data_IF_039243320804
#
_entry.id   IF_039243320804
#
_cell.length_a   1.000
_cell.length_b   1.000
_cell.length_c   1.000
_cell.angle_alpha   90.00
_cell.angle_beta   90.00
_cell.angle_gamma   90.00
#
_symmetry.space_group_name_H-M   'P 1'
#
loop_
_entity.id
_entity.type
_entity.pdbx_description
1 polymer ?
#
# COMPACT_ATOMS: atom_id res chain seq x y z
N UNK A 1 0.25 -21.08 -11.55
CA UNK A 1 1.42 -20.72 -12.29
C UNK A 1 2.49 -21.38 -12.52
N UNK A 2 3.42 -20.87 -13.59
CA UNK A 2 5.14 -21.78 -13.59
C UNK A 2 6.09 -20.66 -12.84
N UNK A 3 6.93 -20.98 -12.01
CA UNK A 3 7.95 -20.11 -11.56
C UNK A 3 8.30 -19.19 -12.60
N UNK A 4 8.70 -19.46 -13.94
CA UNK A 4 8.88 -18.14 -15.08
C UNK A 4 7.75 -17.44 -14.98
N UNK A 5 6.47 -18.16 -15.34
CA UNK A 5 5.60 -16.35 -15.53
C UNK A 5 5.23 -15.99 -13.99
N UNK A 6 5.88 -16.27 -12.66
CA UNK A 6 5.67 -15.55 -11.57
C UNK A 6 7.01 -14.74 -11.83
N UNK A 7 8.04 -14.85 -12.38
CA UNK A 7 9.19 -14.05 -12.55
C UNK A 7 9.01 -12.84 -12.62
N UNK A 8 8.39 -13.38 -14.31
CA UNK A 8 8.23 -12.31 -15.52
C UNK A 8 7.09 -11.09 -14.88
N UNK A 9 5.92 -11.89 -14.31
CA UNK A 9 5.11 -10.97 -13.59
C UNK A 9 5.82 -9.80 -12.75
N UNK A 10 6.15 -10.41 -11.86
CA UNK A 10 7.07 -9.27 -10.69
C UNK A 10 8.24 -8.58 -11.54
N UNK A 11 8.51 -9.09 -12.52
CA UNK A 11 9.94 -8.00 -13.15
C UNK A 11 9.02 -6.96 -13.83
N UNK A 12 7.65 -7.71 -14.62
CA UNK A 12 6.82 -6.02 -14.93
C UNK A 12 6.46 -5.34 -14.35
N UNK A 13 5.59 -6.11 -13.32
CA UNK A 13 5.41 -4.96 -11.85
C UNK A 13 6.38 -3.83 -11.77
N UNK A 14 7.53 -4.52 -11.19
CA UNK A 14 8.91 -3.78 -10.34
C UNK A 14 8.98 -2.49 -11.35
N UNK A 15 9.21 -3.32 -13.02
CA UNK A 15 9.30 -2.21 -13.88
C UNK A 15 8.46 -1.05 -13.98
N UNK A 16 6.80 -1.59 -13.80
CA UNK A 16 5.98 -0.73 -14.45
C UNK A 16 5.99 0.72 -13.20
N UNK A 17 6.12 -0.16 -12.12
CA UNK A 17 5.85 1.07 -10.88
C UNK A 17 7.12 1.76 -10.44
N UNK A 18 8.26 1.16 -11.00
CA UNK A 18 9.68 2.26 -11.18
C UNK A 18 9.01 3.35 -12.21
N UNK A 19 8.64 2.96 -12.82
CA UNK A 19 8.27 4.03 -14.16
C UNK A 19 7.27 5.15 -13.64
N UNK A 20 6.15 4.09 -13.05
CA UNK A 20 5.38 5.38 -12.26
C UNK A 20 5.85 5.97 -11.32
N UNK A 21 6.81 6.11 -10.57
CA UNK A 21 7.33 6.54 -9.76
C UNK A 21 8.30 7.78 -10.44
N UNK A 22 9.17 7.05 -11.41
CA UNK A 22 10.35 8.26 -12.43
C UNK A 22 9.08 9.14 -12.95
N UNK A 23 8.09 8.68 -13.75
CA UNK A 23 6.84 9.85 -14.24
C UNK A 23 6.55 11.17 -12.98
N UNK A 24 6.17 10.13 -11.70
CA UNK A 24 5.66 11.25 -10.73
C UNK A 24 6.61 12.26 -10.44
N UNK A 25 8.37 11.51 -10.34
CA UNK A 25 9.06 12.86 -9.93
C UNK A 25 9.58 13.49 -11.04
N UNK A 26 9.44 13.33 -11.98
CA UNK A 26 9.34 14.08 -13.38
C UNK A 26 8.85 15.35 -13.08
N UNK A 27 7.21 14.93 -13.29
CA UNK A 27 6.20 15.87 -13.17
C UNK A 27 6.14 16.74 -11.53
N UNK A 28 6.56 16.25 -10.62
CA UNK A 28 7.20 16.98 -9.77
C UNK A 28 8.15 17.96 -9.82
N UNK A 29 9.87 17.50 -10.27
CA UNK A 29 10.13 18.45 -10.49
C UNK A 29 9.74 19.36 -11.82
N UNK A 30 9.37 19.29 -13.00
CA UNK A 30 8.69 20.02 -13.39
C UNK A 30 7.97 21.13 -13.20
N UNK A 31 7.32 21.04 -12.74
CA UNK A 31 5.88 21.74 -11.59
C UNK A 31 6.86 22.89 -10.44
N UNK A 32 7.80 22.22 -10.07
CA UNK A 32 8.39 22.60 -8.66
C UNK A 32 9.76 24.02 -9.32
N UNK A 33 10.27 23.78 -10.82
CA UNK A 33 10.56 24.07 -11.90
C UNK A 33 9.86 25.77 -12.25
N UNK A 34 8.92 24.89 -12.68
CA UNK A 34 8.03 26.01 -13.04
C UNK A 34 7.06 26.88 -12.27
N UNK A 35 7.03 26.81 -10.54
CA UNK A 35 6.68 27.63 -9.40
C UNK A 35 5.28 27.17 -9.74
N UNK A 36 4.76 26.17 -9.73
CA UNK A 36 2.83 26.10 -10.01
C UNK A 36 2.73 26.25 -8.70
N UNK A 37 1.74 27.54 -8.37
CA UNK A 37 1.01 27.31 -7.31
C UNK A 37 0.64 26.68 -6.13
N UNK A 38 -0.28 25.30 -7.27
CA UNK A 38 -0.10 24.40 -6.16
C UNK A 38 1.09 23.96 -5.58
N UNK A 39 2.04 23.84 -6.24
CA UNK A 39 3.27 22.83 -5.23
C UNK A 39 3.62 24.52 -4.25
N UNK A 40 3.94 25.59 -4.55
CA UNK A 40 4.28 26.22 -3.69
C UNK A 40 3.32 26.02 -2.28
N UNK A 41 2.01 26.14 -2.68
CA UNK A 41 1.41 25.96 -1.31
C UNK A 41 1.44 24.63 -0.35
N UNK A 42 1.88 23.61 -1.29
CA UNK A 42 2.13 22.75 -0.57
C UNK A 42 3.52 22.76 0.53
N UNK A 43 4.11 23.38 0.79
CA UNK A 43 5.51 23.85 1.56
C UNK A 43 4.80 25.07 2.84
N UNK A 44 3.78 25.22 2.52
CA UNK A 44 3.08 26.57 3.93
C UNK A 44 3.14 25.59 5.04
N UNK A 45 3.71 25.69 5.94
CA UNK A 45 3.57 25.05 7.39
C UNK A 45 2.59 26.12 8.29
N UNK A 46 2.06 25.31 8.91
CA UNK A 46 1.22 25.87 9.88
C UNK A 46 2.06 27.13 11.12
N UNK A 47 1.71 28.06 11.21
CA UNK A 47 2.31 28.59 11.78
C UNK A 47 1.80 28.42 13.50
N UNK A 48 2.81 27.37 14.29
CA UNK A 48 3.17 27.02 15.32
C UNK A 48 4.29 27.15 16.16
N UNK A 49 3.71 27.57 17.38
CA UNK A 49 4.34 27.68 18.95
C UNK A 49 4.98 26.51 19.12
N UNK A 50 6.25 26.17 18.45
CA UNK A 50 7.05 24.98 19.23
C UNK A 50 7.33 23.58 18.41
N UNK A 51 8.11 23.23 18.18
CA UNK A 51 8.59 21.72 17.36
C UNK A 51 7.38 20.64 17.99
N UNK A 52 7.23 19.96 18.83
CA UNK A 52 6.35 19.29 19.13
C UNK A 52 4.85 19.48 18.61
N UNK A 53 4.51 20.73 18.70
CA UNK A 53 3.29 21.12 17.52
C UNK A 53 2.97 20.92 16.72
N UNK A 54 4.21 21.58 16.00
CA UNK A 54 4.28 21.24 14.50
C UNK A 54 4.13 19.27 14.06
N UNK A 55 4.95 18.44 15.14
CA UNK A 55 4.87 17.42 14.90
C UNK A 55 3.24 16.45 14.96
N UNK A 56 2.63 16.95 15.76
CA UNK A 56 1.13 16.55 15.86
C UNK A 56 0.14 17.42 14.87
N UNK A 57 0.22 18.46 14.47
CA UNK A 57 -0.71 19.22 13.93
C UNK A 57 -0.92 18.91 12.22
N UNK A 58 -2.34 18.45 11.97
CA UNK A 58 -2.27 18.28 10.21
C UNK A 58 -1.65 19.52 9.53
N UNK A 59 -1.01 18.50 8.76
CA UNK A 59 -0.38 19.08 7.48
C UNK A 59 -0.43 19.05 6.01
N UNK A 60 0.03 19.67 5.04
CA UNK A 60 -0.47 18.94 4.00
C UNK A 60 0.82 18.06 3.71
N UNK A 61 2.05 18.90 3.88
CA UNK A 61 3.30 18.55 3.78
C UNK A 61 3.26 16.96 4.21
N UNK A 62 3.06 16.48 5.06
CA UNK A 62 3.51 14.78 5.97
C UNK A 62 2.50 14.08 5.18
N UNK A 63 1.19 14.59 4.44
CA UNK A 63 0.29 13.78 3.53
C UNK A 63 1.12 13.68 1.76
N UNK A 64 1.83 15.34 1.96
CA UNK A 64 2.35 14.79 0.21
C UNK A 64 3.43 13.53 0.31
N UNK A 65 4.26 13.21 1.62
CA UNK A 65 5.32 12.60 1.65
C UNK A 65 5.13 11.30 2.06
N UNK A 66 4.19 10.83 2.79
CA UNK A 66 3.30 9.13 2.55
C UNK A 66 3.38 9.57 1.18
N UNK A 67 2.33 9.69 0.06
CA UNK A 67 2.63 9.17 -1.07
C UNK A 67 3.86 9.07 -2.10
N UNK A 68 4.32 10.01 -1.91
CA UNK A 68 5.90 10.17 -1.79
C UNK A 68 6.57 8.47 -1.84
N UNK A 69 6.13 8.37 -0.46
CA UNK A 69 6.74 7.01 0.36
C UNK A 69 6.20 5.88 -0.71
N UNK A 70 5.08 5.90 -0.54
CA UNK A 70 4.38 4.59 -1.07
C UNK A 70 5.01 4.95 -2.64
N UNK A 71 5.25 6.27 -3.25
CA UNK A 71 5.49 6.05 -5.13
C UNK A 71 6.82 5.39 -4.81
N UNK A 72 8.08 5.29 -3.47
CA UNK A 72 9.50 5.01 -3.98
C UNK A 72 9.20 3.20 -3.07
N UNK A 73 8.79 3.07 -2.22
CA UNK A 73 8.47 2.38 -1.57
C UNK A 73 8.37 0.78 -2.81
N UNK A 74 6.88 0.88 -3.47
CA UNK A 74 6.66 -0.37 -3.81
C UNK A 74 7.71 -0.56 -5.00
N UNK A 75 8.41 -0.03 -5.87
CA UNK A 75 9.45 -0.81 -6.49
C UNK A 75 10.63 -1.08 -5.67
N UNK A 76 10.72 -0.49 -5.28
CA UNK A 76 11.95 -1.17 -4.20
C UNK A 76 11.49 -2.26 -3.30
N UNK A 77 10.53 -2.87 -2.48
CA UNK A 77 10.16 -3.58 -2.35
C UNK A 77 9.62 -4.55 -3.74
N UNK A 78 9.38 -4.61 -4.72
CA UNK A 78 9.15 -5.30 -5.86
C UNK A 78 10.57 -5.85 -6.18
N UNK A 79 11.45 -5.19 -6.05
CA UNK A 79 12.82 -5.98 -7.01
C UNK A 79 13.11 -6.36 -5.88
N UNK A 80 13.24 -5.77 -4.61
CA UNK A 80 13.74 -7.06 -3.37
C UNK A 80 13.14 -8.42 -3.50
N UNK A 81 11.47 -8.32 -3.99
CA UNK A 81 10.87 -9.70 -3.87
C UNK A 81 11.18 -10.40 -4.92
N UNK A 82 11.81 -9.86 -6.09
CA UNK A 82 12.45 -10.72 -7.71
C UNK A 82 13.60 -10.96 -7.49
N UNK A 83 14.39 -10.54 -6.53
CA UNK A 83 16.00 -10.45 -6.76
C UNK A 83 16.35 -11.78 -5.25
N UNK A 84 15.20 -11.94 -4.17
CA UNK A 84 15.21 -12.49 -3.20
C UNK A 84 14.25 -13.90 -3.20
N UNK A 85 13.36 -13.51 -3.88
CA UNK A 85 12.48 -15.05 -4.27
C UNK A 85 12.67 -15.38 -6.00
N UNK A 86 13.32 -15.37 -6.44
CA UNK A 86 13.15 -15.92 -8.19
C UNK A 86 13.56 -17.45 -7.94
N UNK A 87 13.90 -17.99 -7.05
CA UNK A 87 14.14 -19.32 -7.32
C UNK A 87 13.16 -20.01 -6.24
N UNK A 88 12.53 -19.58 -5.75
CA UNK A 88 11.60 -20.20 -4.20
C UNK A 88 10.19 -19.59 -4.44
N UNK A 89 9.17 -20.91 -4.11
CA UNK A 89 7.55 -20.33 -4.36
C UNK A 89 7.43 -20.18 -3.02
N UNK A 90 7.01 -19.09 -2.82
CA UNK A 90 5.84 -18.46 -1.70
C UNK A 90 4.59 -17.80 -1.77
N UNK A 91 3.41 -18.48 -1.26
CA UNK A 91 2.30 -18.19 -1.41
C UNK A 91 2.03 -16.48 -0.92
N UNK A 92 2.78 -16.29 0.24
CA UNK A 92 3.04 -15.25 1.28
C UNK A 92 3.41 -14.03 0.44
N UNK A 93 4.15 -14.83 -0.36
CA UNK A 93 5.26 -13.48 -1.16
C UNK A 93 4.58 -13.41 -2.40
N UNK A 94 3.66 -14.17 -3.12
CA UNK A 94 2.99 -13.86 -4.27
C UNK A 94 1.77 -12.86 -3.39
N UNK A 95 1.09 -12.79 -2.65
CA UNK A 95 -0.35 -11.88 -1.87
C UNK A 95 0.81 -10.70 -1.31
N UNK A 96 2.08 -10.46 -0.50
CA UNK A 96 2.84 -9.43 -0.75
C UNK A 96 3.16 -8.64 -1.54
N UNK A 97 3.33 -9.31 -2.98
CA UNK A 97 3.05 -8.87 -3.94
C UNK A 97 1.53 -8.16 -4.56
N UNK A 98 0.65 -8.73 -4.84
CA UNK A 98 -0.70 -8.23 -4.46
C UNK A 98 -0.99 -7.22 -4.03
N UNK A 99 -0.70 -7.36 -2.64
CA UNK A 99 -0.40 -6.19 -1.51
C UNK A 99 0.47 -4.74 -1.75
N UNK A 100 1.23 -4.92 -3.04
CA UNK A 100 2.19 -3.79 -3.33
C UNK A 100 1.60 -3.90 -4.59
N UNK A 101 0.99 -4.00 -5.19
CA UNK A 101 -0.44 -3.17 -6.22
C UNK A 101 -1.20 -1.94 -5.61
N UNK A 102 -2.12 -2.29 -4.43
CA UNK A 102 -2.50 -1.48 -4.12
C UNK A 102 -2.31 -0.45 -3.39
N UNK A 103 -0.66 -0.73 -2.97
CA UNK A 103 -0.08 0.22 -2.46
C UNK A 103 0.70 0.92 -3.73
N UNK A 104 0.30 0.85 -4.48
CA UNK A 104 0.74 1.71 -6.49
C UNK A 104 -0.51 2.54 -6.34
N UNK A 105 -1.86 1.90 -5.94
CA UNK A 105 -2.48 2.59 -6.37
C UNK A 105 -2.64 3.70 -6.03
N UNK A 106 -2.49 3.59 -4.03
CA UNK A 106 -2.89 4.95 -3.39
C UNK A 106 -1.67 5.95 -3.71
N UNK A 107 -0.56 5.65 -4.30
CA UNK A 107 0.29 6.56 -5.22
C UNK A 107 -0.23 7.55 -6.14
N UNK A 108 -1.38 6.93 -6.90
CA UNK A 108 -1.47 7.83 -7.79
C UNK A 108 -2.41 8.89 -7.24
N UNK A 109 -2.34 9.01 -5.79
CA UNK A 109 -3.14 10.39 -5.29
C UNK A 109 -2.12 11.50 -5.68
N UNK A 110 -0.47 11.29 -5.74
CA UNK A 110 -0.10 12.18 -5.86
C UNK A 110 -0.13 13.30 -7.61
N UNK A 111 -1.22 12.95 -8.33
CA UNK A 111 -2.16 13.19 -9.36
C UNK A 111 -2.28 14.90 -8.92
N UNK A 112 -3.41 14.54 -7.83
CA UNK A 112 -4.14 15.95 -7.19
C UNK A 112 -2.81 16.99 -6.79
N UNK A 113 -2.00 17.02 -6.26
CA UNK A 113 -1.18 18.09 -5.95
C UNK A 113 -0.40 18.71 -7.11
N UNK A 114 0.53 17.47 -7.76
CA UNK A 114 0.61 17.28 -9.12
C UNK A 114 -0.06 18.38 -10.17
N UNK A 115 -0.99 18.18 -10.20
CA UNK A 115 -2.09 18.79 -11.32
C UNK A 115 -2.22 19.90 -11.16
N UNK A 116 -2.46 20.05 -9.64
CA UNK A 116 -3.22 21.64 -8.93
C UNK A 116 -4.96 20.72 -9.14
N UNK A 117 -5.34 19.98 -8.91
CA UNK A 117 -6.61 19.47 -8.86
C UNK A 117 -6.89 19.86 -7.89
N UNK A 118 -7.61 20.93 -7.64
CA UNK A 118 -9.07 21.44 -6.91
C UNK A 118 -10.27 20.84 -6.57
N UNK A 119 -10.78 20.45 -5.71
CA UNK A 119 -12.14 20.04 -5.62
C UNK A 119 -13.56 20.26 -6.43
N UNK A 120 -13.84 19.67 -7.37
CA UNK A 120 -14.90 20.09 -8.02
C UNK A 120 -14.80 18.63 -8.96
N UNK A 121 -16.12 18.91 -9.83
CA UNK A 121 -16.94 17.97 -10.84
C UNK A 121 -15.55 17.43 -12.10
N UNK A 122 -15.13 16.85 -12.27
CA UNK A 122 -13.39 16.68 -12.80
C UNK A 122 -13.26 14.75 -13.04
N UNK A 123 -13.95 14.59 -14.33
CA UNK A 123 -13.47 12.92 -14.65
C UNK A 123 -12.41 12.17 -14.25
N UNK A 124 -11.61 13.35 -14.04
CA UNK A 124 -9.85 12.77 -13.87
C UNK A 124 -9.95 12.70 -12.40
N UNK A 125 -10.48 13.48 -11.67
CA UNK A 125 -10.34 13.62 -10.03
C UNK A 125 -11.17 12.34 -9.79
N UNK A 126 -12.50 11.86 -10.26
CA UNK A 126 -13.15 10.88 -9.99
C UNK A 126 -12.40 9.34 -10.90
N UNK A 127 -11.43 9.64 -11.68
CA UNK A 127 -11.09 8.42 -12.41
C UNK A 127 -9.51 7.76 -10.94
N UNK A 128 -8.63 9.14 -10.05
CA UNK A 128 -7.68 9.29 -9.66
C UNK A 128 -8.65 8.79 -7.94
N UNK A 129 -9.47 8.80 -7.88
CA UNK A 129 -10.69 8.10 -6.42
C UNK A 129 -10.95 7.12 -6.54
N UNK A 130 -11.53 6.32 -8.25
CA UNK A 130 -11.33 5.13 -8.69
C UNK A 130 -10.44 4.05 -8.26
N UNK A 131 -9.16 4.87 -8.75
CA UNK A 131 -8.04 3.87 -8.75
C UNK A 131 -7.26 4.19 -7.10
N UNK A 132 -7.57 4.68 -6.63
CA UNK A 132 -7.14 4.41 -4.81
C UNK A 132 -8.20 3.70 -4.53
N UNK A 133 -9.55 3.59 -4.44
CA UNK A 133 -10.48 2.73 -3.86
C UNK A 133 -10.20 1.20 -4.26
N UNK A 134 -9.91 1.45 -5.45
CA UNK A 134 -9.39 -0.30 -6.22
C UNK A 134 -8.52 -1.21 -5.19
N UNK A 135 -7.44 0.13 -5.23
CA UNK A 135 -6.22 -0.64 -4.19
C UNK A 135 -6.73 -0.45 -2.83
N UNK A 136 -7.61 0.22 -1.89
CA UNK A 136 -7.94 0.06 -0.95
C UNK A 136 -8.55 -0.98 -0.19
N UNK A 137 -9.62 -1.95 -1.63
CA UNK A 137 -10.40 -3.07 -1.66
C UNK A 137 -8.93 -4.38 -1.91
N UNK A 138 -7.98 -4.11 -3.04
CA UNK A 138 -7.07 -5.14 -3.62
C UNK A 138 -6.60 -5.51 -1.90
N UNK A 139 -6.12 -4.54 -1.28
CA UNK A 139 -4.97 -4.38 -0.31
C UNK A 139 -6.29 -5.54 0.80
N UNK A 140 -7.27 -4.84 1.41
CA UNK A 140 -8.56 -5.60 1.96
C UNK A 140 -8.47 -7.29 2.11
N UNK A 141 -8.66 -7.44 0.34
CA UNK A 141 -9.00 -8.89 -0.06
C UNK A 141 -7.55 -9.75 -0.22
N UNK A 142 -6.20 -9.22 -0.37
CA UNK A 142 -5.11 -9.49 -0.14
C UNK A 142 -4.91 -10.28 1.01
N UNK A 143 -5.17 -9.43 2.16
CA UNK A 143 -4.78 -9.62 3.59
C UNK A 143 -5.85 -10.87 4.19
N UNK A 144 -6.46 -11.24 3.50
CA UNK A 144 -7.71 -11.51 4.20
C UNK A 144 -7.79 -13.01 3.40
N UNK A 145 -7.13 -13.21 2.00
CA UNK A 145 -6.80 -14.11 1.53
C UNK A 145 -5.59 -14.82 1.59
N UNK A 146 -4.59 -13.81 2.12
CA UNK A 146 -3.16 -14.70 2.64
C UNK A 146 -3.61 -15.15 3.91
N UNK A 147 -4.16 -14.61 4.81
CA UNK A 147 -4.71 -15.63 5.99
C UNK A 147 -5.41 -17.07 5.90
N UNK A 148 -6.32 -17.39 4.46
CA UNK A 148 -6.55 -18.25 4.40
C UNK A 148 -5.73 -19.21 3.68
N UNK A 149 -4.68 -18.64 3.37
CA UNK A 149 -3.61 -19.29 2.42
C UNK A 149 -2.46 -20.35 4.06
N UNK A 150 -2.62 -19.23 4.78
CA UNK A 150 -1.75 -19.59 6.27
C UNK A 150 -2.68 -20.81 6.89
N UNK A 151 -3.69 -20.58 6.48
CA UNK A 151 -4.40 -21.80 7.35
C UNK A 151 -4.19 -23.27 6.81
N UNK A 152 -3.70 -22.75 5.40
CA UNK A 152 -3.48 -24.51 4.98
C UNK A 152 -4.53 -24.89 3.37
N UNK A 153 -4.72 -23.53 3.04
CA UNK A 153 -5.86 -23.72 1.60
C UNK A 153 -4.76 -24.08 0.64
N UNK A 154 -5.47 -25.03 -0.22
CA UNK A 154 -4.58 -25.24 -1.68
C UNK A 154 -3.90 -24.68 -2.54
N UNK A 155 -2.79 -25.23 -2.70
CA UNK A 155 -1.66 -23.76 -3.05
C UNK A 155 -1.75 -23.73 -4.81
N UNK A 156 -2.59 -24.84 -5.31
CA UNK A 156 -2.51 -25.17 -6.58
C UNK A 156 -3.88 -23.82 -7.33
N UNK A 157 -4.44 -23.60 -6.41
CA UNK A 157 -5.66 -22.42 -6.81
C UNK A 157 -5.55 -21.07 -6.84
N UNK A 158 -3.97 -20.73 -5.92
CA UNK A 158 -2.98 -19.36 -5.74
C UNK A 158 -3.44 -18.57 -6.96
N UNK A 159 -3.45 -18.84 -8.25
CA UNK A 159 -3.73 -17.45 -9.46
C UNK A 159 -5.24 -17.24 -9.40
N UNK A 160 -6.27 -18.31 -9.29
CA UNK A 160 -7.50 -18.00 -9.54
C UNK A 160 -7.93 -16.95 -7.97
N UNK A 161 -7.63 -17.20 -6.61
CA UNK A 161 -7.82 -16.30 -5.56
C UNK A 161 -6.94 -14.71 -6.24
N UNK A 162 -5.91 -15.11 -6.50
CA UNK A 162 -4.98 -13.44 -7.21
C UNK A 162 -5.81 -12.77 -8.11
N UNK A 163 -6.57 -13.39 -9.14
CA UNK A 163 -7.88 -13.07 -10.37
C UNK A 163 -8.90 -12.79 -9.83
N UNK A 164 -9.66 -13.23 -8.39
CA UNK A 164 -11.05 -13.07 -7.59
C UNK A 164 -10.72 -11.24 -6.88
N UNK A 165 -9.21 -11.32 -6.14
CA UNK A 165 -8.65 -10.17 -5.56
C UNK A 165 -9.38 -8.96 -6.58
N UNK A 166 -8.34 -8.75 -7.61
CA UNK A 166 -8.53 -7.78 -8.93
C UNK A 166 -9.70 -7.45 -9.60
N UNK A 167 -10.58 -9.00 -9.51
CA UNK A 167 -12.10 -8.90 -9.99
C UNK A 167 -12.84 -8.14 -9.24
N UNK A 168 -12.75 -8.38 -8.26
CA UNK A 168 -14.06 -7.85 -7.20
C UNK A 168 -13.30 -6.53 -6.82
N UNK A 169 -12.24 -5.99 -6.64
CA UNK A 169 -11.87 -4.89 -6.19
C UNK A 169 -12.44 -3.95 -7.42
N UNK A 170 -11.93 -4.52 -8.63
CA UNK A 170 -12.51 -3.74 -9.88
C UNK A 170 -13.97 -3.02 -9.74
N UNK A 171 -14.81 -4.20 -9.75
CA UNK A 171 -16.40 -4.39 -9.60
C UNK A 171 -16.71 -3.28 -8.21
N UNK A 172 -16.03 -3.52 -7.10
CA UNK A 172 -15.97 -2.44 -5.85
C UNK A 172 -15.84 -0.72 -6.36
N UNK A 173 -14.85 -0.95 -7.35
CA UNK A 173 -13.99 0.65 -7.15
C UNK A 173 -14.82 1.44 -8.86
N UNK A 174 -15.71 0.80 -9.31
CA UNK A 174 -16.78 1.26 -10.21
C UNK A 174 -18.10 1.34 -9.74
N UNK A 175 -18.68 0.65 -9.04
CA UNK A 175 -19.63 0.78 -8.43
C UNK A 175 -19.94 1.60 -7.78
N UNK A 176 -18.53 2.27 -6.37
CA UNK A 176 -18.95 3.04 -5.16
C UNK A 176 -19.10 4.49 -5.81
N UNK A 177 -20.14 5.12 -5.18
CA UNK A 177 -20.16 6.48 -4.99
C UNK A 177 -19.00 7.44 -4.48
N UNK A 178 -18.45 7.93 -5.51
CA UNK A 178 -16.77 9.00 -4.96
C UNK A 178 -17.84 10.64 -5.13
N UNK A 179 -17.57 11.14 -3.78
CA UNK A 179 -17.80 12.47 -3.77
C UNK A 179 -16.30 13.25 -4.12
N UNK A 180 -16.57 13.82 -5.19
CA UNK A 180 -15.17 14.68 -5.88
C UNK A 180 -15.22 16.02 -5.15
N UNK A 181 -16.07 16.59 -4.52
CA UNK A 181 -16.32 17.83 -3.99
C UNK A 181 -16.17 17.69 -3.04
N UNK A 182 -15.38 17.07 -2.28
CA UNK A 182 -15.08 16.80 -0.70
C UNK A 182 -13.13 16.13 -0.78
N UNK A 183 -12.27 16.53 -0.22
CA UNK A 183 -11.34 16.29 0.20
C UNK A 183 -11.22 15.62 1.49
N UNK A 184 -11.06 14.46 1.79
CA UNK A 184 -10.45 14.07 3.17
C UNK A 184 -9.05 13.86 3.11
N UNK A 185 -8.28 13.96 4.50
CA UNK A 185 -7.00 14.19 4.81
C UNK A 185 -5.70 14.51 3.18
N UNK A 186 -6.67 15.80 3.12
CA UNK A 186 -5.67 16.62 1.71
C UNK A 186 -6.01 15.79 0.58
N UNK A 187 -5.81 14.97 0.37
CA UNK A 187 -5.38 13.98 -0.83
C UNK A 187 -6.20 13.22 -1.17
N UNK A 188 -7.20 12.54 -0.31
CA UNK A 188 -7.86 11.62 -0.47
C UNK A 188 -9.42 12.14 -1.09
N UNK A 189 -9.95 11.52 -2.32
CA UNK A 189 -11.49 11.70 -2.58
C UNK A 189 -12.34 11.30 -2.00
N UNK A 190 -13.28 11.60 -1.32
CA UNK A 190 -14.62 11.03 -0.25
C UNK A 190 -15.15 10.09 -1.11
N UNK A 191 -15.70 8.92 -0.40
CA UNK A 191 -16.33 7.72 -0.41
C UNK A 191 -17.33 7.57 0.66
N UNK A 192 -18.25 6.60 0.77
CA UNK A 192 -19.44 6.06 1.09
C UNK A 192 -18.86 5.30 2.12
N UNK A 193 -19.32 4.92 3.06
CA UNK A 193 -19.10 3.70 4.10
C UNK A 193 -17.72 4.09 4.66
N UNK A 194 -17.03 4.95 4.49
CA UNK A 194 -15.35 4.90 4.77
C UNK A 194 -15.23 4.11 6.51
N UNK A 195 -16.39 5.03 7.79
CA UNK A 195 -15.81 3.89 9.03
C UNK A 195 -16.02 2.80 8.85
N UNK A 196 -17.07 1.80 7.70
CA UNK A 196 -17.03 0.44 7.75
C UNK A 196 -15.97 0.24 7.01
N UNK A 197 -15.44 0.91 6.26
CA UNK A 197 -14.73 0.23 5.39
C UNK A 197 -12.85 0.15 6.05
N UNK A 198 -13.02 1.07 7.18
CA UNK A 198 -11.84 0.97 8.16
C UNK A 198 -12.10 0.16 9.03
N UNK A 199 -13.29 0.05 9.63
CA UNK A 199 -13.62 -0.90 10.66
C UNK A 199 -13.31 -2.57 9.81
N UNK A 200 -13.82 -3.06 9.08
CA UNK A 200 -13.69 -3.81 8.10
C UNK A 200 -12.16 -4.58 7.93
N UNK A 201 -11.27 -2.96 7.61
CA UNK A 201 -9.29 -3.41 7.35
C UNK A 201 -8.89 -3.67 8.24
N UNK A 202 -9.50 -3.42 9.78
CA UNK A 202 -8.67 -3.51 11.10
C UNK A 202 -9.10 -4.72 11.49
N UNK A 203 -10.33 -5.10 11.01
CA UNK A 203 -10.92 -6.76 11.80
C UNK A 203 -9.97 -7.89 10.57
N UNK A 204 -10.04 -7.57 9.26
CA UNK A 204 -9.46 -8.07 8.83
C UNK A 204 -8.05 -8.42 8.76
N UNK A 205 -7.26 -7.29 9.21
CA UNK A 205 -5.77 -7.56 9.48
C UNK A 205 -5.76 -8.05 10.69
N UNK A 206 -6.81 -8.15 11.34
CA UNK A 206 -6.16 -9.01 13.05
C UNK A 206 -6.74 -10.26 13.23
N UNK A 207 -7.69 -10.41 12.29
CA UNK A 207 -8.12 -12.07 11.62
C UNK A 207 -6.91 -12.54 11.49
N UNK A 208 -6.19 -12.09 10.34
CA UNK A 208 -4.90 -12.79 8.90
C UNK A 208 -3.86 -12.83 10.42
N UNK A 209 -3.51 -11.98 11.18
CA UNK A 209 -2.54 -11.80 11.81
C UNK A 209 -2.80 -13.04 12.94
N UNK A 210 -3.55 -13.68 13.80
CA UNK A 210 -4.42 -14.33 14.71
C UNK A 210 -4.29 -15.73 13.59
N UNK A 211 -4.52 -15.50 12.90
CA UNK A 211 -4.56 -17.10 11.45
C UNK A 211 -3.04 -17.49 11.86
N UNK A 212 -1.84 -16.56 11.24
CA UNK A 212 -0.54 -16.41 10.73
C UNK A 212 0.16 -17.22 11.78
N UNK A 213 -0.37 -16.02 13.26
CA UNK A 213 0.16 -16.49 14.89
C UNK A 213 -0.35 -18.71 14.92
N UNK A 214 -1.15 -18.65 14.88
CA UNK A 214 -2.06 -20.41 14.82
C UNK A 214 -1.32 -21.12 13.91
N UNK A 215 -1.44 -20.92 12.63
CA UNK A 215 -0.83 -21.88 11.79
C UNK A 215 0.79 -22.49 12.23
N UNK A 216 1.35 -21.93 12.85
CA UNK A 216 2.67 -22.43 13.44
C UNK A 216 2.70 -23.20 14.22
N UNK A 217 2.99 -24.64 13.67
CA UNK A 217 3.30 -25.87 13.98
C UNK A 217 3.80 -26.78 14.63
N UNK A 218 5.27 -26.12 14.21
CA UNK A 218 6.85 -26.97 13.93
C UNK A 218 7.49 -25.83 14.91
N UNK A 219 8.77 -26.35 15.36
CA UNK A 219 10.27 -25.41 16.07
C UNK A 219 10.68 -24.70 14.90
N UNK A 220 10.67 -24.76 13.66
CA UNK A 220 10.79 -23.96 12.72
C UNK A 220 9.58 -22.93 12.32
N UNK A 221 8.92 -22.97 13.21
CA UNK A 221 7.40 -22.40 12.79
C UNK A 221 7.72 -20.32 13.55
N UNK A 222 8.65 -20.30 14.26
CA UNK A 222 8.96 -19.13 14.87
C UNK A 222 9.74 -18.12 14.10
N UNK A 223 10.17 -18.48 12.93
CA UNK A 223 10.49 -18.02 12.13
C UNK A 223 9.38 -17.47 11.13
N UNK A 224 8.01 -17.99 10.72
CA UNK A 224 6.77 -17.68 10.62
C UNK A 224 6.24 -17.06 11.54
N UNK A 225 6.21 -17.36 12.39
CA UNK A 225 5.57 -16.03 13.75
C UNK A 225 5.72 -14.75 13.74
N UNK A 226 7.48 -14.49 13.66
CA UNK A 226 8.31 -13.53 13.35
C UNK A 226 7.31 -12.87 12.20
N UNK A 227 7.63 -13.58 11.02
CA UNK A 227 6.67 -13.15 9.77
C UNK A 227 5.13 -12.58 9.96
N UNK A 228 4.99 -13.24 11.01
CA UNK A 228 3.38 -12.89 11.25
C UNK A 228 3.36 -11.21 11.85
N UNK A 229 4.03 -11.11 12.96
CA UNK A 229 4.40 -10.19 14.06
C UNK A 229 4.80 -8.87 12.54
N UNK A 230 5.90 -9.46 11.46
CA UNK A 230 6.28 -8.51 10.63
C UNK A 230 5.15 -8.00 9.17
N UNK A 231 4.44 -8.73 9.13
CA UNK A 231 3.27 -8.67 8.15
C UNK A 231 2.36 -7.35 8.74
N UNK A 232 1.52 -8.18 9.91
CA UNK A 232 0.77 -7.01 10.57
C UNK A 232 1.32 -5.72 11.05
N UNK A 233 3.04 -5.99 11.14
CA UNK A 233 3.64 -4.39 11.00
C UNK A 233 3.44 -3.23 9.88
N UNK A 234 3.59 -4.36 9.12
CA UNK A 234 3.66 -3.86 7.50
C UNK A 234 1.71 -3.13 7.25
N UNK A 235 1.16 -3.99 7.56
CA UNK A 235 -0.22 -3.81 7.75
C UNK A 235 -0.96 -2.41 8.79
N UNK A 236 -0.62 -2.21 9.84
CA UNK A 236 -0.32 -1.43 10.39
C UNK A 236 0.34 -0.11 10.02
N UNK A 237 1.59 -0.06 9.38
CA UNK A 237 2.06 0.78 8.90
C UNK A 237 1.26 1.61 7.87
N UNK A 238 0.55 0.87 7.01
CA UNK A 238 0.30 1.16 5.87
C UNK A 238 -1.27 1.55 5.96
N UNK A 239 -1.98 1.43 7.43
CA UNK A 239 -3.13 1.77 8.07
C UNK A 239 -2.96 3.68 8.49
N UNK A 240 -1.44 3.78 9.25
CA UNK A 240 -1.01 5.08 9.39
C UNK A 240 -0.86 5.58 7.86
N UNK A 241 0.12 5.52 7.61
CA UNK A 241 0.44 6.35 6.27
C UNK A 241 -0.88 6.89 4.74
N UNK A 242 -1.90 5.63 4.61
CA UNK A 242 -2.76 5.69 4.06
C UNK A 242 -3.54 6.94 4.74
N UNK A 243 -3.86 7.51 6.15
CA UNK A 243 -4.29 8.47 6.55
C UNK A 243 -4.12 9.16 7.43
N UNK A 244 -2.26 9.44 6.82
CA UNK A 244 -1.04 10.72 7.48
C UNK A 244 -1.97 11.49 7.06
N UNK A 245 -2.09 12.51 7.85
CA UNK A 245 -2.16 14.02 8.39
C UNK A 245 -1.10 14.90 8.49
N UNK A 246 -0.39 14.06 9.73
CA UNK A 246 0.89 15.09 10.29
C UNK A 246 2.24 13.96 10.20
N UNK A 247 2.99 14.77 11.05
CA UNK A 247 4.46 13.73 11.14
C UNK A 247 4.52 12.90 11.63
N UNK A 248 3.82 12.83 13.37
CA UNK A 248 3.40 11.93 14.25
C UNK A 248 2.83 10.62 13.54
N UNK A 249 2.17 10.91 12.35
CA UNK A 249 1.47 9.51 11.86
C UNK A 249 2.64 8.77 10.54
N UNK A 250 2.97 9.40 9.63
CA UNK A 250 3.99 9.68 8.62
C UNK A 250 5.53 8.74 9.01
N UNK A 251 6.01 9.34 10.36
CA UNK A 251 7.19 8.37 10.93
C UNK A 251 7.09 7.17 11.40
N UNK A 252 6.33 6.60 12.47
CA UNK A 252 5.58 5.57 12.25
C UNK A 252 5.19 4.56 11.80
N UNK A 253 4.38 5.48 10.64
CA UNK A 253 4.42 4.42 9.73
C UNK A 253 4.87 3.70 8.53
N UNK A 254 6.08 4.99 8.04
CA UNK A 254 7.34 4.83 7.35
C UNK A 254 8.18 3.66 7.60
N UNK A 255 8.41 3.71 8.81
CA UNK A 255 9.29 2.50 9.64
C UNK A 255 8.26 1.20 9.83
N UNK A 256 7.14 1.02 10.24
CA UNK A 256 6.75 -0.13 10.63
C UNK A 256 6.29 -0.70 9.04
N UNK A 257 6.01 0.28 7.87
CA UNK A 257 5.72 -0.47 6.18
C UNK A 257 7.57 -0.75 5.89
N UNK A 258 8.14 0.01 6.28
CA UNK A 258 9.79 -0.21 5.73
C UNK A 258 10.44 -1.43 5.90
N UNK A 259 10.46 -1.03 7.27
CA UNK A 259 11.22 -2.13 8.48
C UNK A 259 10.27 -3.48 8.53
N UNK A 260 9.06 -3.25 8.59
CA UNK A 260 8.21 -4.79 8.25
C UNK A 260 8.24 -5.51 7.02
N UNK A 261 8.64 -4.94 6.39
CA UNK A 261 8.51 -5.39 4.72
C UNK A 261 9.93 -6.19 4.78
N UNK A 262 11.03 -5.84 4.90
CA UNK A 262 12.62 -6.11 5.10
C UNK A 262 12.79 -7.28 6.17
N UNK A 263 11.77 -7.42 7.03
CA UNK A 263 11.76 -8.45 8.46
C UNK A 263 11.11 -9.53 7.65
N UNK A 264 9.80 -9.20 7.17
CA UNK A 264 9.29 -9.93 7.07
C UNK A 264 9.79 -10.94 5.74
N UNK A 265 10.32 -10.06 4.74
CA UNK A 265 10.85 -10.98 3.25
C UNK A 265 11.92 -11.85 3.83
N UNK A 266 13.06 -11.33 4.74
CA UNK A 266 13.90 -11.90 5.26
C UNK A 266 13.39 -13.34 6.04
N UNK A 267 12.80 -13.19 7.03
CA UNK A 267 11.96 -14.37 7.96
C UNK A 267 11.23 -15.23 7.26
N UNK A 268 10.45 -14.86 6.03
CA UNK A 268 9.98 -15.96 4.96
C UNK A 268 11.00 -16.54 4.48
N UNK A 269 11.99 -16.02 3.59
CA UNK A 269 13.03 -16.17 3.20
C UNK A 269 13.98 -17.44 3.81
N UNK A 270 13.91 -17.11 4.98
CA UNK A 270 14.56 -18.45 5.95
C UNK A 270 13.54 -19.32 6.10
N UNK A 271 12.39 -19.05 6.08
CA UNK A 271 11.28 -20.08 6.89
C UNK A 271 11.37 -20.98 5.17
N UNK A 272 11.68 -20.46 4.12
CA UNK A 272 11.72 -21.52 2.94
C UNK A 272 12.76 -22.36 2.29
N UNK A 273 14.25 -21.41 2.90
CA UNK A 273 15.31 -22.43 2.90
C UNK A 273 15.31 -23.77 3.35
N UNK A 274 14.89 -23.69 4.97
CA UNK A 274 15.22 -24.94 5.92
C UNK A 274 13.91 -26.02 5.37
N UNK A 275 12.76 -25.44 4.52
CA UNK A 275 11.52 -26.76 4.13
C UNK A 275 12.12 -27.55 3.18
#
# INVERSE_FOLDING_TARGET
>A
MTLNTRNKLLLVFSIASAVCAAVFAAAFLYAFIKKIPAIQSLFSLPETSGFFRLFLTPNYIAAFFSLVLFSLFVPAAGFAVYFNFEKTQSLEVLFFSAFLIGVLCESFKLCLPLFGLTAGYSGFLRLIGQVSFFGQIEILLTIIVQGAFAAGAESRESDKYLGFVLIISFMFSIIMPLNTTVFENYVTVSYGFKGLFDAIRAAFTLCTFLIFLLSAKSTESNDYKKAAVDFFAVCCGYMLLSRCTNFALLLPGALLLGAGSVRFLKNMHRYYMWK
#
